data_IF_750714003360
#
_entry.id   IF_750714003360
#
_cell.length_a   1.000
_cell.length_b   1.000
_cell.length_c   1.000
_cell.angle_alpha   90.00
_cell.angle_beta   90.00
_cell.angle_gamma   90.00
#
_symmetry.space_group_name_H-M   'P 1'
#
loop_
_entity.id
_entity.type
_entity.pdbx_description
1 polymer ?
#
# COMPACT_ATOMS: atom_id res chain seq x y z
N UNK A 1 4.93 14.82 0.19
CA UNK A 1 5.68 14.31 1.36
C UNK A 1 5.65 13.99 2.92
N UNK A 2 4.54 15.65 3.20
CA UNK A 2 4.03 15.48 4.83
C UNK A 2 3.26 14.53 5.00
N UNK A 3 2.23 13.98 3.93
CA UNK A 3 1.52 12.62 4.06
C UNK A 3 2.10 11.58 4.31
N UNK A 4 3.42 10.96 3.29
CA UNK A 4 4.30 10.25 3.51
C UNK A 4 4.58 10.16 4.94
N UNK A 5 5.31 10.88 5.80
CA UNK A 5 6.05 11.07 6.78
C UNK A 5 5.19 10.67 7.55
N UNK A 6 3.94 11.42 8.02
CA UNK A 6 2.77 11.04 8.81
C UNK A 6 2.50 9.59 8.75
N UNK A 7 2.32 9.06 7.60
CA UNK A 7 1.86 7.35 7.41
C UNK A 7 3.35 6.68 7.57
N UNK A 8 4.55 7.00 7.56
CA UNK A 8 5.77 6.11 8.50
C UNK A 8 5.67 6.27 9.83
N UNK A 9 5.38 7.43 10.37
CA UNK A 9 5.04 7.54 11.79
C UNK A 9 3.67 6.97 12.71
N UNK A 10 2.90 6.89 11.72
CA UNK A 10 1.66 5.96 12.22
C UNK A 10 2.09 4.28 11.76
N UNK A 11 3.02 4.20 10.95
CA UNK A 11 3.35 2.52 11.05
C UNK A 11 4.21 2.42 12.08
N UNK A 12 5.13 2.77 12.34
CA UNK A 12 5.90 2.27 13.63
C UNK A 12 5.18 2.33 14.63
N UNK A 13 4.02 3.50 15.04
CA UNK A 13 3.21 3.10 16.27
C UNK A 13 2.17 2.09 15.98
N UNK A 14 1.71 1.19 14.67
CA UNK A 14 1.26 0.46 14.93
C UNK A 14 1.79 -0.88 14.95
N UNK A 15 2.93 -0.83 15.15
CA UNK A 15 4.14 -2.27 14.53
C UNK A 15 4.90 -1.70 15.91
N UNK A 16 4.52 -1.41 17.43
CA UNK A 16 6.02 -1.01 18.24
C UNK A 16 6.94 -1.55 18.07
N UNK A 17 6.82 -3.51 17.81
CA UNK A 17 8.55 -4.06 17.62
C UNK A 17 8.66 -4.55 16.84
N UNK A 18 9.91 -4.98 16.11
CA UNK A 18 10.28 -5.59 15.19
C UNK A 18 11.29 -4.99 14.28
N UNK A 19 11.43 -5.20 12.59
CA UNK A 19 11.80 -4.66 11.43
C UNK A 19 10.98 -4.43 11.02
N UNK A 20 10.36 -3.17 10.30
CA UNK A 20 9.46 -3.06 9.24
C UNK A 20 10.21 -2.91 7.60
N UNK A 21 10.17 -3.88 6.95
CA UNK A 21 10.25 -3.19 5.21
C UNK A 21 9.22 -2.71 4.70
N UNK A 22 9.36 -1.88 4.12
CA UNK A 22 8.22 -1.61 3.13
C UNK A 22 8.73 -1.21 1.83
N UNK A 23 8.10 -1.96 0.89
CA UNK A 23 8.50 -2.19 -0.55
C UNK A 23 8.11 -1.30 -1.27
N UNK A 24 8.58 -0.28 -2.02
CA UNK A 24 7.85 0.53 -2.56
C UNK A 24 7.99 1.17 -3.95
N UNK A 25 7.10 1.88 -5.18
CA UNK A 25 7.94 2.26 -6.09
C UNK A 25 8.66 3.26 -6.15
N UNK A 26 8.61 4.25 -7.41
CA UNK A 26 10.09 5.35 -7.39
C UNK A 26 8.86 6.32 -7.50
N UNK A 27 7.75 6.62 -6.65
CA UNK A 27 7.12 7.96 -6.74
C UNK A 27 7.70 9.32 -6.23
N UNK A 28 7.91 10.14 -6.27
CA UNK A 28 8.73 11.24 -6.34
C UNK A 28 8.71 12.15 -4.45
N UNK A 29 7.38 11.25 -3.64
CA UNK A 29 7.12 11.79 -2.64
C UNK A 29 7.94 10.53 -1.54
N UNK A 30 8.35 9.24 -2.27
CA UNK A 30 8.95 8.66 -1.41
C UNK A 30 10.61 8.97 -1.34
N UNK A 31 11.03 9.84 -2.07
CA UNK A 31 12.49 10.36 -1.83
C UNK A 31 12.65 12.01 -1.95
N UNK A 32 11.61 12.35 -0.93
CA UNK A 32 11.73 13.73 -0.58
C UNK A 32 12.42 13.50 0.65
N UNK A 33 13.59 14.87 0.70
CA UNK A 33 14.42 15.00 1.36
C UNK A 33 13.67 15.48 3.13
N UNK A 34 12.82 15.65 2.95
CA UNK A 34 11.76 15.79 4.71
C UNK A 34 11.59 14.50 5.27
N UNK A 35 11.93 13.70 4.67
CA UNK A 35 11.72 12.35 5.50
C UNK A 35 13.09 11.58 5.86
N UNK A 36 13.90 12.18 5.05
CA UNK A 36 15.73 11.70 5.39
C UNK A 36 16.31 11.55 6.71
N UNK A 37 16.04 12.74 7.70
CA UNK A 37 16.41 12.60 8.98
C UNK A 37 15.28 11.81 9.61
N UNK A 38 14.19 11.53 9.50
CA UNK A 38 13.40 10.36 10.01
C UNK A 38 13.34 9.21 9.44
N UNK A 39 13.85 8.82 8.54
CA UNK A 39 14.50 7.29 8.00
C UNK A 39 15.91 7.42 8.67
N UNK A 40 16.46 8.18 8.73
CA UNK A 40 18.59 7.55 9.62
C UNK A 40 17.68 7.81 11.29
N UNK A 41 16.94 8.17 12.14
CA UNK A 41 16.76 8.33 13.23
C UNK A 41 16.14 6.54 13.10
N UNK A 42 15.38 6.44 12.15
CA UNK A 42 14.65 4.57 12.76
C UNK A 42 15.35 3.62 11.52
N UNK A 43 16.61 4.20 11.13
CA UNK A 43 16.94 3.12 10.56
C UNK A 43 16.89 1.38 10.91
N UNK A 44 17.34 1.51 12.13
CA UNK A 44 17.23 0.07 12.74
C UNK A 44 15.64 -0.30 12.57
N UNK A 45 14.94 0.25 12.88
CA UNK A 45 13.33 -0.23 12.72
C UNK A 45 12.86 0.01 11.49
N UNK A 46 13.10 0.72 10.50
CA UNK A 46 12.41 0.37 9.53
C UNK A 46 13.13 0.81 8.06
N UNK A 47 13.15 -0.20 7.27
CA UNK A 47 13.74 -0.42 5.84
C UNK A 47 12.87 0.31 4.82
N UNK A 48 13.15 1.33 3.64
CA UNK A 48 12.65 1.22 2.20
C UNK A 48 13.15 1.05 1.59
N UNK A 49 12.47 -0.30 0.81
CA UNK A 49 12.95 -0.90 -0.12
C UNK A 49 11.70 -0.39 -2.02
N UNK A 50 13.12 0.10 -2.93
CA UNK A 50 12.45 0.33 -3.96
C UNK A 50 12.56 -0.69 -5.15
N UNK A 51 11.50 -1.20 -5.60
CA UNK A 51 11.45 -1.75 -6.80
C UNK A 51 12.08 -1.03 -8.17
N UNK A 52 12.68 -1.50 -8.62
CA UNK A 52 13.54 -0.94 -10.13
C UNK A 52 12.03 -0.06 -10.56
N UNK A 53 13.37 0.91 -11.12
CA UNK A 53 11.90 1.74 -12.27
C UNK A 53 11.13 1.13 -13.31
N UNK A 54 10.08 2.03 -13.35
CA UNK A 54 9.13 1.22 -14.37
C UNK A 54 8.85 -0.38 -14.40
N UNK A 55 9.01 -0.86 -13.68
CA UNK A 55 8.74 -2.32 -13.22
C UNK A 55 7.02 -3.00 -12.60
N UNK A 56 5.86 -2.43 -12.94
CA UNK A 56 5.03 -2.31 -12.23
C UNK A 56 4.62 -3.87 -12.21
N UNK A 57 5.30 -4.90 -12.94
CA UNK A 57 4.56 -6.33 -12.80
C UNK A 57 5.29 -6.84 -11.67
N UNK A 58 5.97 -6.08 -10.63
CA UNK A 58 7.05 -6.23 -9.64
C UNK A 58 5.74 -5.55 -8.27
N UNK A 59 4.69 -4.97 -8.90
CA UNK A 59 4.41 -4.28 -7.54
C UNK A 59 2.67 -5.08 -7.03
N UNK A 60 3.00 -5.86 -6.46
CA UNK A 60 2.02 -6.73 -5.77
C UNK A 60 0.34 -5.67 -5.90
N UNK A 61 0.79 -4.40 -5.49
CA UNK A 61 -0.25 -3.70 -5.11
C UNK A 61 -1.65 -3.05 -6.36
N UNK A 62 -0.43 -3.66 -8.10
CA UNK A 62 -0.94 -3.04 -8.98
C UNK A 62 -1.99 -4.48 -9.25
N UNK A 63 -2.42 -5.32 -9.02
CA UNK A 63 -2.80 -6.92 -8.99
C UNK A 63 -4.55 -6.51 -7.85
N UNK A 64 -3.93 -5.96 -6.36
CA UNK A 64 -4.90 -5.66 -5.77
C UNK A 64 -5.79 -4.09 -6.25
N UNK A 65 -5.23 -3.51 -7.23
CA UNK A 65 -5.80 -2.24 -7.51
C UNK A 65 -6.96 -2.73 -9.08
N UNK A 66 -6.46 -3.82 -10.16
CA UNK A 66 -6.87 -3.91 -10.30
C UNK A 66 -7.90 -5.02 -10.08
N UNK A 67 -7.79 -5.95 -9.05
CA UNK A 67 -9.15 -6.50 -8.64
C UNK A 67 -9.96 -5.63 -7.78
N UNK A 68 -9.81 -4.93 -7.15
CA UNK A 68 -10.53 -3.86 -6.59
C UNK A 68 -11.39 -2.92 -7.94
N UNK A 69 -11.20 -2.70 -9.08
CA UNK A 69 -11.75 -1.85 -10.19
C UNK A 69 -12.50 -2.79 -10.71
N UNK A 70 -11.81 -4.12 -10.30
CA UNK A 70 -12.96 -5.39 -11.26
C UNK A 70 -14.00 -5.48 -10.56
N UNK A 71 -13.89 -5.81 -9.09
CA UNK A 71 -14.72 -5.77 -8.28
C UNK A 71 -16.07 -4.76 -7.53
N UNK A 72 -15.08 -3.29 -7.69
CA UNK A 72 -16.17 -2.47 -7.06
C UNK A 72 -16.65 -1.44 -8.15
N UNK A 73 -15.39 -1.13 -9.03
CA UNK A 73 -15.99 -0.33 -10.04
C UNK A 73 -16.41 -0.08 -11.29
N UNK A 74 -15.74 -1.21 -12.22
CA UNK A 74 -16.55 -1.83 -13.22
C UNK A 74 -18.04 -2.24 -13.47
N UNK A 75 -18.47 -1.21 -14.71
CA UNK A 75 -19.72 -0.91 -14.64
C UNK A 75 -20.86 -0.77 -13.43
N UNK A 76 -20.00 -0.27 -12.46
CA UNK A 76 -21.03 0.70 -11.27
C UNK A 76 -21.10 2.07 -11.18
N UNK A 77 -22.27 2.30 -10.89
CA UNK A 77 -22.32 3.96 -10.92
C UNK A 77 -22.56 4.25 -9.73
N UNK A 78 -21.90 5.34 -9.28
CA UNK A 78 -21.85 5.77 -7.90
C UNK A 78 -22.55 7.68 -8.23
N UNK A 79 -23.67 7.69 -7.38
CA UNK A 79 -24.17 9.27 -7.13
C UNK A 79 -23.20 10.18 -6.95
N UNK A 80 -22.73 9.59 -5.26
CA UNK A 80 -21.88 10.48 -4.65
C UNK A 80 -20.75 9.36 -4.14
N UNK A 81 -19.50 10.33 -3.79
CA UNK A 81 -17.87 9.58 -3.67
C UNK A 81 -18.21 8.89 -2.27
N UNK A 82 -19.40 9.10 -1.74
CA UNK A 82 -19.11 8.19 0.08
C UNK A 82 -19.94 7.00 -0.56
N UNK A 83 -20.12 6.62 -1.59
CA UNK A 83 -20.94 5.34 -1.80
C UNK A 83 -19.19 4.53 -2.52
N UNK A 84 -18.72 5.06 -2.80
CA UNK A 84 -17.35 4.64 -3.74
C UNK A 84 -16.61 4.58 -2.47
N UNK A 85 -16.28 5.52 -1.28
CA UNK A 85 -15.45 5.41 -0.40
C UNK A 85 -15.65 3.89 0.63
N UNK A 86 -17.22 4.24 0.81
CA UNK A 86 -18.20 2.72 1.50
C UNK A 86 -17.82 1.61 0.87
N UNK A 87 -17.99 1.70 -0.95
CA UNK A 87 -17.63 0.15 -1.58
C UNK A 87 -15.72 -0.06 -1.44
N UNK A 88 -15.14 0.71 -1.36
CA UNK A 88 -13.45 0.47 -1.75
C UNK A 88 -13.43 0.10 -0.02
N UNK A 89 -13.94 0.86 1.11
CA UNK A 89 -13.67 0.09 2.44
C UNK A 89 -14.13 -1.22 2.13
N UNK A 90 -15.70 -1.40 2.29
CA UNK A 90 -16.02 -2.91 2.22
C UNK A 90 -14.72 -4.09 1.48
N UNK A 91 -14.62 -4.15 0.83
CA UNK A 91 -13.73 -5.01 -0.33
C UNK A 91 -12.30 -5.05 0.51
N UNK A 92 -11.74 -3.68 0.82
CA UNK A 92 -10.37 -3.90 1.82
C UNK A 92 -10.66 -4.11 3.29
N UNK A 93 -11.69 -4.50 3.59
CA UNK A 93 -11.97 -5.39 5.09
C UNK A 93 -11.98 -7.06 4.30
N UNK A 94 -12.89 -7.10 3.39
CA UNK A 94 -12.70 -8.38 2.78
C UNK A 94 -11.46 -9.03 2.74
N UNK A 95 -10.56 -8.07 1.98
CA UNK A 95 -9.20 -8.47 1.25
C UNK A 95 -7.91 -8.83 3.08
N UNK A 96 -8.28 -7.92 3.59
CA UNK A 96 -7.97 -8.46 4.59
C UNK A 96 -7.81 -9.15 6.05
N UNK A 97 -9.32 -9.64 5.59
CA UNK A 97 -10.00 -10.94 6.62
C UNK A 97 -9.46 -11.98 6.30
N UNK A 98 -9.21 -12.27 4.92
CA UNK A 98 -8.51 -13.92 3.94
C UNK A 98 -7.01 -13.29 3.74
N UNK A 99 -6.32 -13.12 4.05
CA UNK A 99 -4.63 -12.50 3.69
C UNK A 99 -4.19 -14.04 3.08
N UNK A 100 -4.24 -15.10 3.38
CA UNK A 100 -3.72 -16.44 2.57
C UNK A 100 -4.46 -16.39 0.97
N UNK A 101 -5.69 -16.37 0.82
CA UNK A 101 -6.62 -16.61 -0.66
C UNK A 101 -5.90 -15.24 -1.28
N UNK A 102 -5.98 -14.10 -0.21
CA UNK A 102 -5.27 -12.95 -1.19
C UNK A 102 -3.63 -13.04 -1.89
N UNK A 103 -2.84 -13.49 -0.85
CA UNK A 103 -1.39 -14.40 -1.14
C UNK A 103 -1.47 -15.52 -2.54
N UNK A 104 -2.47 -16.67 -2.61
CA UNK A 104 -2.73 -17.51 -3.50
C UNK A 104 -2.79 -16.68 -4.49
N UNK A 105 -4.05 -15.29 -4.76
CA UNK A 105 -4.55 -15.12 -5.60
C UNK A 105 -3.63 -14.32 -6.38
N UNK A 106 -2.77 -13.38 -5.96
CA UNK A 106 -1.94 -12.27 -6.67
C UNK A 106 -0.45 -12.67 -6.88
N UNK A 107 0.20 -14.19 -6.14
CA UNK A 107 1.36 -14.73 -6.25
C UNK A 107 1.56 -15.81 -7.08
N UNK A 108 0.45 -16.93 -6.94
CA UNK A 108 0.46 -18.15 -7.28
C UNK A 108 -0.53 -18.27 -8.67
N UNK A 109 -1.22 -17.44 -8.55
CA UNK A 109 -2.28 -17.55 -9.82
C UNK A 109 -2.05 -16.66 -10.46
N UNK A 110 -0.97 -15.57 -10.77
CA UNK A 110 -0.69 -15.11 -12.16
C UNK A 110 -0.38 -16.03 -13.44
#
# INVERSE_FOLDING_TARGET
AAAFLRFLERTLREYPTGKIVMVLDNARIHHAKLIQSFLEENAGRLALIFLPPYSPQLNLMEGVWKWLKESVINNVFFDHVQKIKQAVRGFLADVNGRPLEVIDRLCVRM
#
